data_IF_925023389606
#
_entry.id   IF_925023389606
#
_cell.length_a   1.000
_cell.length_b   1.000
_cell.length_c   1.000
_cell.angle_alpha   90.00
_cell.angle_beta   90.00
_cell.angle_gamma   90.00
#
_symmetry.space_group_name_H-M   'P 1'
#
loop_
_entity.id
_entity.type
_entity.pdbx_description
1 polymer ?
#
# COMPACT_ATOMS: atom_id res chain seq x y z
N UNK A 1 -4.64 37.65 -12.07
CA UNK A 1 -3.61 37.03 -10.94
C UNK A 1 -3.72 35.64 -11.24
N UNK A 2 -2.57 34.61 -11.90
CA UNK A 2 -2.25 33.42 -12.04
C UNK A 2 -1.48 32.75 -10.46
N UNK A 3 -2.40 32.24 -9.87
CA UNK A 3 -1.94 31.56 -8.56
C UNK A 3 -1.30 30.88 -8.66
N UNK A 4 -0.31 31.05 -8.01
CA UNK A 4 1.07 29.92 -7.98
C UNK A 4 1.01 28.90 -7.72
N UNK A 5 1.08 27.49 -8.52
CA UNK A 5 0.33 26.27 -8.23
C UNK A 5 1.09 25.72 -7.03
N UNK A 6 0.58 25.53 -5.98
CA UNK A 6 1.44 25.48 -4.70
C UNK A 6 1.74 23.90 -4.89
N UNK A 7 3.01 23.40 -5.03
CA UNK A 7 3.71 22.12 -4.76
C UNK A 7 2.83 21.13 -4.45
N UNK A 8 2.66 20.09 -4.83
CA UNK A 8 1.91 18.96 -3.91
C UNK A 8 2.89 17.70 -3.64
N UNK A 9 2.68 16.94 -3.23
CA UNK A 9 2.84 15.35 -2.94
C UNK A 9 2.17 14.74 -3.64
N UNK A 10 2.62 13.72 -4.86
CA UNK A 10 1.83 12.57 -5.90
C UNK A 10 1.85 11.89 -5.22
N UNK A 11 0.95 11.16 -4.64
CA UNK A 11 0.80 9.54 -3.62
C UNK A 11 -0.50 8.47 -4.13
N UNK A 12 0.23 7.56 -4.33
CA UNK A 12 -0.30 6.78 -4.54
C UNK A 12 -1.16 5.44 -3.47
N UNK A 13 -2.16 4.98 -3.72
CA UNK A 13 -2.68 3.91 -2.55
C UNK A 13 -3.09 2.47 -3.18
N UNK A 14 -2.54 1.82 -2.78
CA UNK A 14 -2.87 0.58 -3.50
C UNK A 14 -3.17 -0.51 -2.30
N UNK A 15 -4.07 -1.54 -2.91
CA UNK A 15 -4.30 -2.63 -2.11
C UNK A 15 -4.09 -3.76 -2.50
N UNK A 16 -3.97 -5.04 -2.05
CA UNK A 16 -3.13 -6.69 -2.22
C UNK A 16 -3.93 -7.36 -1.86
N UNK A 17 -3.88 -8.61 -1.19
CA UNK A 17 -4.38 -9.36 -0.06
C UNK A 17 -4.80 -8.90 1.14
N UNK A 18 -5.63 -8.44 1.80
CA UNK A 18 -6.03 -7.58 2.95
C UNK A 18 -7.47 -7.90 3.07
N UNK A 19 -8.05 -7.36 4.58
CA UNK A 19 -8.93 -6.90 4.75
C UNK A 19 -9.48 -5.60 4.48
N UNK A 20 -8.34 -4.64 3.55
CA UNK A 20 -8.50 -3.31 3.30
C UNK A 20 -8.71 -2.18 4.52
N UNK A 21 -8.73 -2.51 5.66
CA UNK A 21 -9.20 -1.58 7.35
C UNK A 21 -8.34 -1.02 7.34
N UNK A 22 -7.19 -0.77 6.80
CA UNK A 22 -5.70 0.90 6.72
C UNK A 22 -6.41 1.42 5.92
N UNK A 23 -7.15 0.88 4.69
CA UNK A 23 -7.80 1.73 3.63
C UNK A 23 -9.09 2.52 4.36
N UNK A 24 -9.78 1.91 5.03
CA UNK A 24 -10.93 2.62 6.10
C UNK A 24 -10.40 3.73 6.88
N UNK A 25 -9.34 2.98 7.66
CA UNK A 25 -8.88 4.03 8.18
C UNK A 25 -8.43 5.42 7.84
N UNK A 26 -7.44 5.08 6.61
CA UNK A 26 -7.17 6.70 5.87
C UNK A 26 -8.37 7.13 5.21
N UNK A 27 -9.16 6.62 4.97
CA UNK A 27 -10.42 7.39 4.60
C UNK A 27 -10.98 7.92 6.02
N UNK A 28 -11.12 8.03 6.97
CA UNK A 28 -11.53 8.25 7.84
C UNK A 28 -10.74 9.58 8.23
N UNK A 29 -9.29 9.01 8.20
CA UNK A 29 -8.52 10.21 8.52
C UNK A 29 -8.72 11.56 7.52
N UNK A 30 -9.15 10.73 6.35
CA UNK A 30 -9.38 12.13 5.00
C UNK A 30 -10.22 13.00 5.65
N UNK A 31 -11.48 12.73 6.22
CA UNK A 31 -12.25 13.92 7.98
C UNK A 31 -11.97 14.51 8.29
N UNK A 32 -10.80 13.98 8.79
CA UNK A 32 -10.71 15.11 9.73
C UNK A 32 -9.55 16.07 9.03
N UNK A 33 -8.81 15.56 8.06
CA UNK A 33 -7.60 16.55 7.64
C UNK A 33 -8.00 16.87 6.26
N UNK A 34 -9.12 17.08 5.88
CA UNK A 34 -9.56 17.25 4.43
C UNK A 34 -8.98 18.41 3.71
N UNK A 35 -9.31 19.58 4.01
CA UNK A 35 -9.00 21.19 4.22
C UNK A 35 -7.49 21.11 4.13
N UNK A 36 -6.43 20.63 4.92
CA UNK A 36 -4.92 21.01 4.53
C UNK A 36 -4.65 19.73 3.73
N UNK A 37 -4.85 18.39 3.79
CA UNK A 37 -4.31 17.69 3.04
C UNK A 37 -5.13 17.32 1.17
N UNK A 38 -6.06 18.25 0.94
CA UNK A 38 -6.75 18.68 -0.22
C UNK A 38 -5.18 19.94 -0.86
N UNK A 39 -4.87 20.35 0.01
CA UNK A 39 -3.61 21.48 -0.50
C UNK A 39 -2.53 20.61 -0.89
N UNK A 40 -2.28 20.05 0.14
CA UNK A 40 -0.83 18.87 0.07
C UNK A 40 -0.59 18.14 -0.80
N UNK A 41 -1.75 17.15 -0.91
CA UNK A 41 -1.73 15.77 -1.86
C UNK A 41 -2.55 15.59 -2.90
N UNK A 42 -1.67 15.50 -4.10
CA UNK A 42 -1.86 14.72 -5.16
C UNK A 42 -2.43 13.72 -5.63
N UNK A 43 -3.75 12.82 -5.62
CA UNK A 43 -3.94 11.51 -5.39
C UNK A 43 -3.42 11.06 -7.38
N UNK A 44 -2.59 10.00 -7.20
CA UNK A 44 -2.52 9.41 -8.53
C UNK A 44 -3.03 8.23 -8.90
N UNK A 45 -2.93 7.65 -7.70
CA UNK A 45 -4.02 5.95 -7.68
C UNK A 45 -4.33 5.98 -6.22
N UNK A 46 -5.71 5.96 -6.18
CA UNK A 46 -6.50 5.72 -5.31
C UNK A 46 -8.25 5.09 -5.67
N UNK A 47 -7.79 3.92 -5.89
CA UNK A 47 -8.95 3.35 -6.62
C UNK A 47 -10.21 3.48 -5.63
N UNK A 48 -10.51 3.66 -4.43
CA UNK A 48 -11.17 4.13 -3.38
C UNK A 48 -12.20 5.17 -3.57
N UNK A 49 -11.13 6.61 -4.32
CA UNK A 49 -11.10 7.81 -4.18
C UNK A 49 -11.27 8.40 -5.33
N UNK A 50 -11.20 7.43 -6.23
CA UNK A 50 -11.18 8.16 -8.19
C UNK A 50 -11.04 6.74 -9.05
N UNK A 51 -11.89 6.70 -10.01
CA UNK A 51 -11.83 6.09 -10.78
C UNK A 51 -10.71 6.31 -11.96
N UNK A 52 -10.41 7.37 -12.14
CA UNK A 52 -8.93 7.79 -13.24
C UNK A 52 -7.63 7.56 -12.28
N UNK A 53 -7.00 6.53 -12.57
CA UNK A 53 -5.50 6.42 -11.78
C UNK A 53 -4.59 6.48 -12.91
N UNK A 54 -3.04 6.34 -12.26
CA UNK A 54 -2.05 6.39 -12.87
C UNK A 54 -0.72 5.68 -12.04
N UNK A 55 -0.11 4.97 -12.58
CA UNK A 55 1.59 4.56 -12.16
C UNK A 55 2.18 5.73 -11.87
N UNK A 56 2.35 6.61 -12.55
CA UNK A 56 3.29 7.51 -13.24
C UNK A 56 3.27 8.86 -12.63
N UNK A 57 4.79 8.30 -11.93
CA UNK A 57 5.05 10.05 -11.29
C UNK A 57 4.24 10.35 -9.91
N UNK A 58 4.27 9.27 -9.53
CA UNK A 58 4.30 8.45 -8.39
C UNK A 58 5.57 9.48 -7.13
N UNK A 59 5.57 10.15 -6.12
CA UNK A 59 6.64 10.37 -5.29
C UNK A 59 6.48 9.60 -4.11
N UNK A 60 5.05 9.09 -3.30
CA UNK A 60 4.83 8.04 -2.34
C UNK A 60 4.05 7.58 -2.53
N UNK A 61 4.07 6.20 -2.79
CA UNK A 61 3.36 4.62 -2.81
C UNK A 61 2.68 4.34 -1.55
N UNK A 62 2.06 4.03 -0.99
CA UNK A 62 1.34 3.52 0.25
C UNK A 62 0.68 2.32 -0.13
N UNK A 63 1.16 1.09 0.34
CA UNK A 63 0.77 -0.23 -0.21
C UNK A 63 0.49 -0.83 0.82
N UNK A 64 -0.88 -1.44 1.09
CA UNK A 64 -1.33 -2.30 2.11
C UNK A 64 -1.59 -4.23 1.24
N UNK A 65 -1.36 -4.91 2.13
CA UNK A 65 -1.85 -6.36 1.62
C UNK A 65 -0.49 -6.97 1.07
N UNK A 66 -0.78 -8.60 1.36
CA UNK A 66 0.17 -9.29 1.27
C UNK A 66 0.47 -9.87 -0.26
N UNK A 67 1.57 -10.66 -0.68
CA UNK A 67 1.59 -11.13 -2.24
C UNK A 67 1.25 -11.85 -2.38
N UNK A 68 0.07 -12.69 -3.17
CA UNK A 68 -0.40 -14.07 -2.98
C UNK A 68 -0.42 -14.35 -4.32
N UNK A 69 -0.19 -13.50 -5.51
CA UNK A 69 0.16 -14.22 -6.90
C UNK A 69 1.50 -13.69 -8.19
N UNK A 70 1.49 -14.51 -8.84
CA UNK A 70 2.48 -13.43 -10.31
C UNK A 70 1.75 -12.05 -10.21
N UNK A 71 0.48 -12.14 -10.45
CA UNK A 71 0.42 -11.16 -11.40
C UNK A 71 0.75 -9.69 -9.98
N UNK A 72 -0.28 -9.80 -9.03
CA UNK A 72 0.28 -8.89 -7.72
C UNK A 72 2.02 -8.60 -7.89
N UNK A 73 2.67 -9.68 -7.79
CA UNK A 73 4.11 -9.31 -8.11
C UNK A 73 4.57 -8.64 -8.76
N UNK A 74 4.25 -8.97 -10.07
CA UNK A 74 4.14 -7.83 -11.35
C UNK A 74 3.85 -6.26 -11.07
N UNK A 75 2.38 -6.03 -10.33
CA UNK A 75 1.76 -4.76 -10.62
C UNK A 75 2.73 -4.29 -9.21
N UNK A 76 3.12 -4.95 -8.11
CA UNK A 76 3.96 -4.15 -7.19
C UNK A 76 5.56 -3.90 -7.50
N UNK A 77 6.18 -4.69 -8.47
CA UNK A 77 7.37 -4.48 -9.40
C UNK A 77 7.22 -3.00 -9.87
N UNK A 78 5.91 -2.87 -10.70
CA UNK A 78 5.95 -1.87 -11.41
C UNK A 78 5.42 -0.53 -10.60
N UNK A 79 4.75 -0.69 -9.20
CA UNK A 79 4.65 0.38 -8.57
C UNK A 79 5.95 0.71 -7.83
N UNK A 80 6.82 -0.08 -7.52
CA UNK A 80 8.12 0.18 -6.98
C UNK A 80 9.08 0.81 -8.10
N UNK A 81 8.84 0.27 -9.16
CA UNK A 81 9.65 1.28 -10.36
C UNK A 81 9.33 2.82 -10.67
N UNK A 82 7.76 3.08 -10.21
CA UNK A 82 7.02 4.20 -10.44
C UNK A 82 7.42 5.15 -9.78
N UNK A 83 7.42 5.01 -8.68
CA UNK A 83 7.40 5.75 -7.10
C UNK A 83 8.71 6.15 -6.62
N UNK A 84 9.30 7.15 -6.41
CA UNK A 84 10.31 7.43 -5.04
C UNK A 84 10.77 6.73 -3.85
N UNK A 85 9.36 6.64 -3.05
CA UNK A 85 9.48 6.17 -1.96
C UNK A 85 8.05 5.31 -1.84
N UNK A 86 8.19 3.78 -1.52
CA UNK A 86 7.28 2.99 -1.17
C UNK A 86 7.09 2.85 0.29
N UNK A 87 5.65 2.67 0.73
CA UNK A 87 5.73 2.44 2.50
C UNK A 87 4.63 1.16 2.65
N UNK A 88 5.09 0.14 3.11
CA UNK A 88 4.48 -0.65 3.91
C UNK A 88 3.34 -0.48 4.46
N UNK A 89 2.35 -0.85 4.88
CA UNK A 89 0.79 -0.39 5.32
C UNK A 89 0.28 -1.65 6.07
N UNK A 90 0.75 -1.40 7.50
CA UNK A 90 -0.45 -2.73 8.18
C UNK A 90 0.62 -3.91 8.12
N UNK A 91 0.18 -5.00 8.82
CA UNK A 91 0.93 -6.26 9.12
C UNK A 91 0.78 -7.31 8.07
N UNK A 92 -0.32 -7.13 7.12
CA UNK A 92 -0.29 -7.83 5.97
C UNK A 92 1.18 -7.46 4.94
N UNK A 93 0.95 -6.17 4.66
CA UNK A 93 2.36 -5.89 3.93
C UNK A 93 3.23 -5.70 4.09
N UNK A 94 3.61 -5.79 5.56
CA UNK A 94 5.12 -5.96 6.82
C UNK A 94 5.29 -7.54 6.37
N UNK A 95 4.16 -7.94 7.30
CA UNK A 95 4.70 -9.39 7.74
C UNK A 95 4.06 -10.77 7.11
N UNK A 96 3.14 -10.21 6.15
CA UNK A 96 2.53 -10.98 5.38
C UNK A 96 0.87 -11.58 5.85
N UNK A 97 0.77 -11.59 7.47
CA UNK A 97 0.12 -12.22 8.40
C UNK A 97 -1.11 -11.24 8.09
N UNK A 98 -2.72 -12.02 8.19
CA UNK A 98 -3.03 -13.41 8.35
C UNK A 98 -2.35 -14.09 7.44
N UNK A 99 -2.58 -13.63 5.85
CA UNK A 99 -2.75 -14.27 4.77
C UNK A 99 -1.36 -15.46 4.46
N UNK A 100 -0.39 -14.81 4.96
CA UNK A 100 1.03 -15.72 4.82
C UNK A 100 0.59 -16.95 5.77
N UNK A 101 -0.58 -17.44 6.72
CA UNK A 101 -0.24 -18.71 7.90
C UNK A 101 -0.24 -19.92 6.45
N UNK A 102 -0.95 -19.94 6.00
CA UNK A 102 -0.90 -20.93 4.51
C UNK A 102 0.45 -21.48 4.47
N UNK A 103 1.42 -20.41 4.61
CA UNK A 103 2.67 -21.42 4.41
C UNK A 103 3.69 -22.01 5.30
N UNK A 104 2.75 -21.71 6.31
CA UNK A 104 3.22 -23.00 7.63
C UNK A 104 2.65 -24.04 8.07
N UNK A 105 1.54 -24.22 6.77
CA UNK A 105 1.01 -25.36 7.23
C UNK A 105 1.48 -26.89 6.53
N UNK A 106 1.32 -27.90 7.72
CA UNK A 106 1.77 -29.54 7.08
C UNK A 106 1.50 -29.70 5.50
N UNK A 107 2.03 -30.52 5.39
CA UNK A 107 1.93 -30.96 3.50
C UNK A 107 0.36 -31.34 3.27
N UNK A 108 -0.25 -32.08 4.72
CA UNK A 108 -1.22 -32.59 4.12
C UNK A 108 -2.65 -31.51 4.46
N UNK A 109 -2.48 -30.31 5.08
CA UNK A 109 -3.42 -28.76 4.85
C UNK A 109 -2.84 -28.69 3.52
N UNK A 110 -1.85 -28.39 3.13
CA UNK A 110 -1.31 -27.66 1.76
C UNK A 110 -2.26 -28.86 0.99
N UNK A 111 -2.06 -29.74 0.45
CA UNK A 111 -2.81 -30.80 -0.24
C UNK A 111 -3.92 -30.28 -0.40
N UNK A 112 -4.94 -30.86 0.82
CA UNK A 112 -6.37 -30.28 1.00
C UNK A 112 -6.39 -28.83 0.45
N UNK A 113 -6.12 -27.88 0.55
CA UNK A 113 -6.21 -26.86 0.15
C UNK A 113 -5.72 -26.31 -1.45
N UNK A 114 -4.75 -27.26 -2.50
CA UNK A 114 -4.10 -27.44 -3.29
C UNK A 114 -4.75 -27.30 -4.54
N UNK A 115 -6.23 -27.59 -4.27
CA UNK A 115 -7.35 -27.09 -5.30
C UNK A 115 -7.86 -25.20 -5.63
N UNK A 116 -7.60 -25.20 -4.40
CA UNK A 116 -7.94 -23.40 -4.48
C UNK A 116 -6.88 -22.59 -4.77
N UNK A 117 -5.32 -22.91 -4.36
CA UNK A 117 -3.94 -22.30 -4.85
C UNK A 117 -4.41 -22.74 -6.44
N UNK A 118 -4.72 -23.25 -7.12
CA UNK A 118 -4.43 -23.83 -8.53
C UNK A 118 -5.51 -23.07 -9.58
N UNK A 119 -6.67 -22.99 -8.74
CA UNK A 119 -8.13 -22.43 -8.86
C UNK A 119 -8.00 -20.72 -8.93
N UNK A 120 -7.33 -20.09 -8.35
CA UNK A 120 -7.54 -18.94 -7.98
C UNK A 120 -5.77 -18.54 -8.39
N UNK A 121 -4.98 -19.17 -9.29
CA UNK A 121 -3.94 -18.76 -9.33
C UNK A 121 -2.57 -18.18 -8.71
N UNK A 122 -2.79 -18.81 -7.48
CA UNK A 122 -1.79 -18.30 -6.36
C UNK A 122 -0.55 -18.44 -6.36
N UNK A 123 0.95 -18.09 -5.97
CA UNK A 123 2.13 -18.61 -5.51
C UNK A 123 1.64 -19.40 -4.59
N UNK A 124 2.80 -20.27 -4.32
CA UNK A 124 2.68 -21.75 -3.36
C UNK A 124 3.26 -21.09 -2.23
N UNK A 125 3.93 -20.04 -2.24
CA UNK A 125 4.23 -18.63 -1.12
C UNK A 125 3.57 -17.53 -1.12
N UNK A 126 2.93 -17.17 -0.11
CA UNK A 126 2.55 -15.74 0.45
C UNK A 126 3.67 -14.80 0.74
N UNK A 127 3.96 -13.93 -0.19
CA UNK A 127 5.27 -12.95 0.28
C UNK A 127 4.86 -12.06 1.19
N UNK A 128 5.22 -11.29 1.85
CA UNK A 128 5.57 -9.77 2.11
C UNK A 128 6.15 -8.45 1.34
N UNK A 129 5.66 -7.39 1.54
CA UNK A 129 6.68 -6.66 -0.04
C UNK A 129 7.98 -6.52 -0.03
N UNK A 130 8.70 -6.61 1.80
CA UNK A 130 10.29 -7.04 1.71
C UNK A 130 10.90 -7.74 1.17
N UNK A 131 10.42 -8.95 1.06
CA UNK A 131 10.39 -9.97 0.71
C UNK A 131 11.01 -10.06 -1.38
N UNK A 132 10.35 -9.02 -1.94
CA UNK A 132 9.68 -8.32 -3.57
C UNK A 132 10.43 -7.42 -3.84
N UNK A 133 10.44 -6.27 -2.63
CA UNK A 133 10.66 -4.70 -3.05
C UNK A 133 11.37 -3.70 -2.08
N UNK A 134 12.30 -2.91 -2.47
CA UNK A 134 12.57 -1.94 -1.10
C UNK A 134 11.71 -1.02 -0.48
N UNK A 135 11.61 -1.81 0.36
CA UNK A 135 10.24 -0.92 1.52
C UNK A 135 11.70 0.36 2.30
N UNK A 136 10.72 1.71 1.90
CA UNK A 136 11.25 3.09 2.30
C UNK A 136 10.72 3.07 3.90
N UNK A 137 9.57 3.07 4.26
CA UNK A 137 9.09 2.94 5.79
C UNK A 137 8.09 2.06 5.78
N UNK A 138 7.53 1.55 7.23
CA UNK A 138 6.72 1.28 7.63
C UNK A 138 5.22 1.84 8.44
N UNK A 139 4.55 1.38 8.35
CA UNK A 139 3.40 1.57 9.41
C UNK A 139 2.95 0.38 9.76
N UNK A 140 3.15 -0.07 10.78
CA UNK A 140 2.77 -1.48 11.51
C UNK A 140 0.96 -1.42 12.23
N UNK A 141 0.40 -2.23 12.47
CA UNK A 141 -1.02 -2.44 12.91
C UNK A 141 -1.67 -3.39 11.89
N UNK A 142 -2.79 -3.93 12.67
CA UNK A 142 -3.83 -4.57 11.91
C UNK A 142 -5.17 -4.10 12.66
N UNK A 143 -5.49 -2.76 12.24
CA UNK A 143 -5.89 -1.96 10.54
C UNK A 143 -4.20 -1.25 11.71
N UNK A 144 -3.58 -0.16 10.17
CA UNK A 144 -2.56 0.35 10.45
C UNK A 144 -2.69 1.79 12.27
N UNK A 145 -1.42 1.33 12.68
CA UNK A 145 -1.35 2.55 13.37
C UNK A 145 -1.30 4.33 13.49
N UNK A 146 -2.68 4.80 13.44
CA UNK A 146 -2.98 5.87 13.33
C UNK A 146 -2.01 7.41 12.77
N UNK A 147 -1.25 7.32 14.47
CA UNK A 147 -0.22 8.10 14.82
C UNK A 147 0.68 7.80 13.89
N UNK A 148 1.51 6.77 14.13
CA UNK A 148 2.99 6.31 12.82
C UNK A 148 2.68 6.93 11.23
N UNK A 149 1.33 6.68 10.87
CA UNK A 149 1.01 6.98 9.35
C UNK A 149 0.93 8.41 9.43
N UNK A 150 0.67 9.40 10.29
CA UNK A 150 0.74 10.63 10.20
C UNK A 150 1.99 11.02 10.26
N UNK A 151 2.68 10.76 11.27
CA UNK A 151 4.34 10.70 11.37
C UNK A 151 4.80 10.47 9.74
N UNK A 152 4.89 9.46 9.50
CA UNK A 152 5.61 9.59 8.20
C UNK A 152 5.05 9.74 6.89
N UNK A 153 3.81 10.02 7.17
CA UNK A 153 3.41 11.55 5.64
C UNK A 153 3.63 12.68 6.01
N UNK A 154 3.79 13.40 7.72
CA UNK A 154 4.58 14.30 7.72
C UNK A 154 6.08 14.34 7.36
N UNK A 155 6.48 13.43 7.44
CA UNK A 155 7.79 13.26 7.35
C UNK A 155 7.84 13.00 5.60
N UNK A 156 7.04 12.72 4.52
CA UNK A 156 7.21 12.71 3.82
C UNK A 156 7.34 14.04 2.76
N UNK A 157 6.37 14.80 3.81
CA UNK A 157 5.80 16.11 3.08
C UNK A 157 6.82 16.65 3.37
N UNK A 158 7.59 16.71 4.44
CA UNK A 158 9.17 17.48 4.26
C UNK A 158 9.99 17.07 3.61
N UNK A 159 10.51 15.68 3.15
CA UNK A 159 11.48 15.12 2.43
C UNK A 159 11.29 15.83 1.00
N UNK A 160 9.96 15.96 0.73
CA UNK A 160 9.46 16.29 -0.80
C UNK A 160 9.75 18.16 -0.85
N UNK A 161 10.19 18.87 0.62
CA UNK A 161 9.60 20.15 0.06
C UNK A 161 8.43 21.00 -0.08
N UNK A 162 7.50 19.95 0.23
CA UNK A 162 5.92 20.33 0.46
C UNK A 162 5.51 21.41 1.63
N UNK A 163 5.73 21.15 3.04
CA UNK A 163 5.74 21.63 3.83
C UNK A 163 6.95 22.02 4.84
#
# INVERSE_FOLDING_TARGET
>A
MQKKRQKQLNIGWFSFTCCEDSTIMFTELLNDHYQEWFKLLKFKHAKILQSKNTLKGIDVAFVEGAITSTAMKKELLEIRKNCKKLVAIGSCAIQGMPSAQRNYFDEKTKQEIQFLIDRFKQCKKVSNLKELVKVDYEVPGCPMDEKIFLDIVNKCLKEFNIA
#
